data_IF_535970967894
#
_entry.id   IF_535970967894
#
_cell.length_a   1.000
_cell.length_b   1.000
_cell.length_c   1.000
_cell.angle_alpha   90.00
_cell.angle_beta   90.00
_cell.angle_gamma   90.00
#
_symmetry.space_group_name_H-M   'P 1'
#
loop_
_entity.id
_entity.type
_entity.pdbx_description
1 polymer ?
#
# COMPACT_ATOMS: atom_id res chain seq x y z
N UNK A 1 -5.27 6.58 -30.73
CA UNK A 1 -6.15 6.38 -29.35
C UNK A 1 -5.10 6.14 -28.37
N UNK A 2 -5.07 6.33 -27.66
CA UNK A 2 -4.17 6.08 -25.73
C UNK A 2 -4.77 5.07 -25.06
N UNK A 3 -4.03 4.19 -24.92
CA UNK A 3 -4.32 3.27 -23.64
C UNK A 3 -4.91 3.87 -22.48
N UNK A 4 -6.02 3.60 -22.06
CA UNK A 4 -6.55 4.04 -20.92
C UNK A 4 -6.83 3.44 -19.42
N UNK A 5 -6.12 2.51 -19.19
CA UNK A 5 -5.67 1.62 -18.14
C UNK A 5 -4.43 2.14 -17.80
N UNK A 6 -4.36 2.06 -16.45
CA UNK A 6 -2.95 2.81 -15.59
C UNK A 6 -2.81 1.81 -14.74
N UNK A 7 -1.61 0.99 -14.70
CA UNK A 7 -1.12 0.49 -13.57
C UNK A 7 0.68 0.76 -13.17
N UNK A 8 0.80 -0.32 -11.97
CA UNK A 8 2.22 -0.01 -11.67
C UNK A 8 2.36 1.65 -10.94
N UNK A 9 1.47 2.15 -10.88
CA UNK A 9 1.61 3.87 -10.71
C UNK A 9 0.50 4.39 -9.61
N UNK A 10 0.60 5.36 -8.89
CA UNK A 10 -0.46 5.75 -7.90
C UNK A 10 -1.50 6.64 -8.83
N UNK A 11 -2.86 6.43 -8.96
CA UNK A 11 -3.67 6.75 -10.02
C UNK A 11 -4.87 7.84 -9.37
N UNK A 12 -4.68 8.91 -10.03
CA UNK A 12 -5.65 10.08 -10.04
C UNK A 12 -7.36 9.58 -10.13
N UNK A 13 -8.53 10.10 -9.79
CA UNK A 13 -9.73 10.15 -9.84
C UNK A 13 -10.14 9.92 -11.21
N UNK A 14 -9.66 9.99 -12.45
CA UNK A 14 -10.30 8.68 -13.22
C UNK A 14 -9.86 7.74 -13.72
N UNK A 15 -9.08 7.11 -12.92
CA UNK A 15 -8.35 5.95 -13.15
C UNK A 15 -8.61 5.06 -11.68
N UNK A 16 -8.82 5.49 -10.96
CA UNK A 16 -9.16 5.13 -9.25
C UNK A 16 -10.63 4.02 -9.56
N UNK A 17 -10.42 2.52 -9.59
CA UNK A 17 -11.72 2.33 -9.58
C UNK A 17 -12.35 2.03 -8.14
N UNK A 18 -13.60 2.36 -8.11
CA UNK A 18 -14.50 2.29 -7.14
C UNK A 18 -13.86 2.57 -5.39
N UNK A 19 -14.03 1.94 -4.76
CA UNK A 19 -13.45 2.73 -2.77
C UNK A 19 -14.68 3.52 -2.23
N UNK A 20 -15.95 3.82 -2.67
CA UNK A 20 -16.70 5.10 -2.31
C UNK A 20 -17.00 4.73 -0.94
N UNK A 21 -17.46 3.51 -0.25
CA UNK A 21 -17.50 3.37 1.45
C UNK A 21 -16.20 3.60 1.94
N UNK A 22 -15.05 2.91 1.34
CA UNK A 22 -14.05 3.43 2.25
C UNK A 22 -13.58 4.95 2.27
N UNK A 23 -13.25 5.53 0.88
CA UNK A 23 -13.24 7.13 1.28
C UNK A 23 -14.25 8.01 2.21
N UNK A 24 -15.30 7.34 1.79
CA UNK A 24 -16.36 8.14 3.38
C UNK A 24 -15.95 7.63 4.33
N UNK A 25 -15.87 6.56 5.00
CA UNK A 25 -15.21 5.85 6.22
C UNK A 25 -14.07 6.85 7.00
N UNK A 26 -13.07 6.66 5.62
CA UNK A 26 -11.49 7.58 6.03
C UNK A 26 -12.21 8.72 6.59
N UNK A 27 -12.78 9.81 5.32
CA UNK A 27 -12.98 10.89 5.58
C UNK A 27 -13.58 11.57 7.03
N UNK A 28 -14.69 10.37 7.40
CA UNK A 28 -15.60 10.90 8.49
C UNK A 28 -14.37 10.64 9.47
N UNK A 29 -13.93 9.59 9.44
CA UNK A 29 -12.69 9.48 11.03
C UNK A 29 -11.72 10.19 10.93
N UNK A 30 -11.64 10.90 9.95
CA UNK A 30 -10.17 11.62 9.92
C UNK A 30 -11.01 13.31 10.16
N UNK A 31 -12.09 13.43 10.05
CA UNK A 31 -13.35 14.97 10.15
C UNK A 31 -13.42 15.02 12.00
N UNK A 32 -13.34 13.62 12.49
CA UNK A 32 -13.82 13.92 13.76
C UNK A 32 -12.70 13.31 14.36
N UNK A 33 -11.39 13.54 13.75
CA UNK A 33 -10.07 13.06 14.33
C UNK A 33 -9.49 11.82 15.24
N UNK A 34 -10.08 10.77 14.37
CA UNK A 34 -9.59 9.50 14.95
C UNK A 34 -8.60 9.23 14.16
N UNK A 35 -7.82 8.33 15.13
CA UNK A 35 -6.58 7.59 13.94
C UNK A 35 -7.24 6.45 13.70
N UNK A 36 -6.91 5.71 12.38
CA UNK A 36 -6.79 4.70 11.79
C UNK A 36 -6.15 3.79 11.05
N UNK A 37 -5.85 2.66 11.30
CA UNK A 37 -5.24 1.90 10.72
C UNK A 37 -5.35 0.82 9.43
N UNK A 38 -4.90 0.53 8.69
CA UNK A 38 -5.50 -0.49 7.71
C UNK A 38 -4.46 -1.46 6.77
N UNK A 39 -4.43 -3.11 6.69
CA UNK A 39 -3.15 -3.49 5.40
C UNK A 39 -4.31 -3.77 4.51
N UNK A 40 -3.87 -3.70 3.81
CA UNK A 40 -4.29 -4.93 2.66
C UNK A 40 -2.78 -5.31 1.63
N UNK A 41 -3.14 -6.43 0.78
CA UNK A 41 -1.82 -6.68 -0.62
C UNK A 41 -1.25 -5.65 -1.13
N UNK A 42 -0.10 -5.91 -1.17
CA UNK A 42 0.80 -5.09 -2.18
C UNK A 42 -0.14 -4.91 -3.66
N UNK A 43 0.03 -3.75 -4.01
CA UNK A 43 -0.78 -3.09 -5.43
C UNK A 43 -2.46 -3.24 -5.29
N UNK A 44 -2.75 -2.83 -3.73
CA UNK A 44 -4.46 -3.30 -3.70
C UNK A 44 -4.13 -1.88 -3.74
N UNK A 45 -3.82 -0.64 -4.02
CA UNK A 45 -4.14 0.74 -4.03
C UNK A 45 -4.51 1.49 -2.83
N UNK A 46 -3.74 1.06 -1.93
CA UNK A 46 -3.58 2.22 -0.46
C UNK A 46 -3.03 2.98 -0.23
N UNK A 47 -2.20 3.56 -1.16
CA UNK A 47 -1.49 5.02 -1.42
C UNK A 47 -2.16 5.73 -2.51
N UNK A 48 -3.10 4.93 -3.81
CA UNK A 48 -4.07 5.94 -4.35
C UNK A 48 -5.48 5.97 -3.08
N UNK A 49 -5.61 5.37 -2.61
CA UNK A 49 -6.77 5.33 -1.66
C UNK A 49 -6.75 6.90 -0.92
N UNK A 50 -5.52 6.75 -0.11
CA UNK A 50 -5.42 7.73 0.72
C UNK A 50 -4.88 9.26 -0.30
N UNK A 51 -4.87 9.21 -0.93
CA UNK A 51 -4.56 10.28 -2.17
C UNK A 51 -5.87 10.95 -2.31
N UNK A 52 -6.63 9.46 -3.05
CA UNK A 52 -7.70 10.28 -3.22
C UNK A 52 -9.06 10.66 -1.52
N UNK A 53 -8.19 10.46 -0.60
CA UNK A 53 -8.66 10.82 0.31
C UNK A 53 -8.68 12.12 0.70
N UNK A 54 -7.15 12.13 0.69
CA UNK A 54 -6.80 13.71 1.42
C UNK A 54 -7.43 14.76 0.18
N UNK A 55 -7.56 14.13 -0.77
CA UNK A 55 -7.95 15.05 -2.00
C UNK A 55 -9.24 15.60 -1.73
N UNK A 56 -10.42 14.85 -1.03
CA UNK A 56 -11.49 15.06 -0.81
C UNK A 56 -11.78 15.70 0.58
N UNK A 57 -10.67 15.58 1.72
CA UNK A 57 -10.67 15.60 2.81
C UNK A 57 -10.69 17.53 2.82
N UNK A 58 -12.22 17.84 3.72
CA UNK A 58 -12.47 19.37 4.25
C UNK A 58 -11.00 20.46 4.50
N UNK A 59 -10.85 21.67 3.73
CA UNK A 59 -9.38 22.62 3.92
C UNK A 59 -9.17 22.74 4.99
N UNK A 60 -10.33 23.38 6.35
CA UNK A 60 -10.02 23.15 7.42
C UNK A 60 -9.03 21.74 8.12
N UNK A 61 -8.89 21.15 7.41
CA UNK A 61 -7.67 19.85 8.08
C UNK A 61 -6.68 19.48 7.08
N UNK A 62 -5.50 19.87 7.54
CA UNK A 62 -4.05 20.07 6.68
C UNK A 62 -4.00 18.09 6.40
N UNK A 63 -3.42 17.86 5.84
CA UNK A 63 -3.26 16.20 5.51
C UNK A 63 -1.86 16.41 4.56
N UNK A 64 -1.08 15.13 5.59
CA UNK A 64 0.26 14.82 5.03
C UNK A 64 0.49 13.80 4.65
N UNK A 65 0.93 13.62 3.89
CA UNK A 65 1.78 11.96 3.37
C UNK A 65 2.76 11.67 3.71
N UNK A 66 3.39 10.85 4.17
CA UNK A 66 4.76 9.82 4.37
C UNK A 66 5.12 9.06 4.54
N UNK A 67 6.26 8.36 3.01
CA UNK A 67 6.49 7.17 2.99
C UNK A 67 7.27 6.47 3.69
N UNK A 68 7.30 5.32 4.94
CA UNK A 68 8.48 5.13 5.44
C UNK A 68 9.67 3.97 4.72
N UNK A 69 9.30 3.80 3.56
CA UNK A 69 9.62 1.99 2.66
C UNK A 69 11.16 2.67 2.80
N UNK A 70 11.70 3.80 2.40
CA UNK A 70 12.91 4.08 2.29
C UNK A 70 13.73 5.19 3.45
N UNK A 71 12.66 4.96 4.64
CA UNK A 71 13.81 5.70 5.98
C UNK A 71 14.57 4.57 6.57
N UNK A 72 15.47 4.92 6.87
CA UNK A 72 16.94 3.95 6.99
C UNK A 72 17.29 3.91 8.45
N UNK A 73 17.11 4.87 8.84
CA UNK A 73 17.23 5.38 10.43
C UNK A 73 16.52 6.15 11.48
N UNK A 74 16.73 6.52 12.62
CA UNK A 74 16.25 7.55 13.35
C UNK A 74 16.16 8.97 12.81
N UNK A 75 17.88 9.35 12.56
CA UNK A 75 17.98 10.86 12.15
C UNK A 75 17.67 10.64 10.66
N UNK A 76 17.65 10.32 9.87
CA UNK A 76 16.81 9.98 8.09
C UNK A 76 15.55 9.92 8.64
N UNK A 77 14.84 9.57 9.60
CA UNK A 77 13.18 9.88 9.63
C UNK A 77 13.01 10.95 10.04
N UNK A 78 14.11 11.46 10.94
CA UNK A 78 13.81 12.91 11.69
C UNK A 78 13.93 14.21 10.52
N UNK A 79 15.20 14.01 9.66
CA UNK A 79 14.96 14.75 8.41
C UNK A 79 14.42 14.78 7.35
N UNK A 80 13.39 13.43 6.78
CA UNK A 80 12.43 13.59 6.18
C UNK A 80 11.16 13.83 6.79
N UNK A 81 10.80 13.60 7.73
CA UNK A 81 9.60 13.86 7.96
C UNK A 81 9.42 15.51 8.47
N UNK A 82 10.25 16.16 8.79
CA UNK A 82 10.44 17.39 9.37
C UNK A 82 10.76 18.23 8.14
N UNK A 83 11.00 18.12 6.88
CA UNK A 83 11.20 18.37 5.89
C UNK A 83 9.53 18.23 4.99
N UNK A 84 9.25 16.99 5.06
CA UNK A 84 7.94 16.57 4.61
C UNK A 84 6.57 17.80 5.49
N UNK A 85 6.24 17.85 6.60
CA UNK A 85 5.80 18.81 7.61
C UNK A 85 6.48 20.03 7.06
N UNK A 86 7.51 20.74 7.10
CA UNK A 86 8.14 22.10 6.65
C UNK A 86 7.06 22.41 5.26
N UNK A 87 7.26 21.54 4.21
CA UNK A 87 6.80 21.62 2.67
C UNK A 87 5.62 22.01 2.82
N UNK A 88 4.53 21.08 3.57
CA UNK A 88 3.16 21.11 3.63
C UNK A 88 2.20 21.95 4.75
N UNK A 89 3.26 22.23 5.59
CA UNK A 89 2.06 23.22 6.66
C UNK A 89 3.52 24.78 6.55
N UNK A 90 4.01 25.13 5.78
CA UNK A 90 4.76 26.48 6.19
C UNK A 90 4.03 26.74 4.84
N UNK A 91 3.93 28.52 4.98
CA UNK A 91 4.17 29.24 3.44
C UNK A 91 5.43 29.88 3.56
N UNK A 92 5.70 29.05 2.41
CA UNK A 92 7.14 29.60 1.75
C UNK A 92 7.20 30.76 0.89
N UNK A 93 5.79 31.30 1.03
CA UNK A 93 5.97 32.38 0.12
C UNK A 93 6.29 33.89 1.47
N UNK A 94 6.48 33.75 2.81
CA UNK A 94 6.66 34.12 3.82
C UNK A 94 8.21 34.27 3.51
N UNK A 95 8.76 35.46 4.34
CA UNK A 95 10.27 35.57 4.65
C UNK A 95 11.09 34.53 5.44
N UNK A 96 12.25 34.12 4.52
CA UNK A 96 12.87 32.96 5.43
C UNK A 96 12.98 33.03 7.06
N UNK A 97 13.63 34.24 7.22
CA UNK A 97 13.75 34.37 8.69
C UNK A 97 12.80 34.47 9.26
N UNK A 98 11.24 34.68 9.31
CA UNK A 98 10.18 34.27 9.52
C UNK A 98 10.04 32.66 10.12
N UNK A 99 10.09 31.58 9.11
CA UNK A 99 9.99 30.00 8.66
C UNK A 99 11.58 29.90 10.12
N UNK A 100 12.48 30.47 9.65
CA UNK A 100 13.56 30.13 10.46
C UNK A 100 12.99 30.10 12.05
N UNK A 101 12.83 31.28 12.24
CA UNK A 101 12.22 31.80 13.73
C UNK A 101 11.12 31.02 14.29
N UNK A 102 10.08 30.57 13.70
CA UNK A 102 9.19 29.61 13.91
C UNK A 102 10.01 28.20 13.99
N UNK A 103 10.78 27.87 13.14
CA UNK A 103 11.49 26.57 13.28
C UNK A 103 11.96 26.14 14.27
N UNK A 104 12.99 27.45 14.92
CA UNK A 104 13.73 27.55 15.89
C UNK A 104 13.12 27.66 17.14
N UNK A 105 11.49 27.92 17.19
CA UNK A 105 10.57 28.13 18.52
C UNK A 105 10.45 26.49 18.70
N UNK A 106 10.11 25.36 17.52
CA UNK A 106 9.01 24.14 17.66
C UNK A 106 10.59 23.58 17.52
N UNK A 107 11.67 23.79 17.39
CA UNK A 107 13.05 22.39 17.04
C UNK A 107 14.09 23.15 18.38
N UNK A 108 13.98 23.62 19.26
CA UNK A 108 14.71 24.18 20.35
C UNK A 108 15.72 23.51 20.38
N UNK A 109 15.80 21.81 20.30
CA UNK A 109 17.00 21.55 21.00
C UNK A 109 17.68 21.11 19.43
N UNK A 110 16.75 21.01 18.37
CA UNK A 110 17.89 20.36 17.18
C UNK A 110 18.27 21.51 15.99
N UNK A 111 17.89 22.80 16.44
CA UNK A 111 18.60 24.19 16.06
C UNK A 111 18.59 23.96 14.16
N UNK A 112 16.88 23.60 13.70
CA UNK A 112 17.07 23.69 12.46
C UNK A 112 17.62 24.90 11.81
N UNK A 113 18.03 24.85 10.50
CA UNK A 113 18.33 25.27 9.51
C UNK A 113 17.93 25.48 8.30
N UNK A 114 17.53 26.40 7.61
CA UNK A 114 16.64 26.51 6.20
C UNK A 114 17.77 26.65 5.34
N UNK A 115 17.40 25.39 4.47
CA UNK A 115 18.47 25.46 3.16
C UNK A 115 17.54 24.85 1.69
N UNK A 116 17.62 25.66 0.93
CA UNK A 116 16.99 25.52 -0.23
C UNK A 116 17.59 24.13 -1.30
N UNK A 117 16.98 23.14 -1.87
CA UNK A 117 17.83 21.77 -3.18
C UNK A 117 18.05 22.94 -3.99
N UNK A 118 18.68 21.57 -5.09
CA UNK A 118 19.04 22.05 -6.40
C UNK A 118 18.07 22.58 -7.31
N UNK A 119 16.34 22.45 -7.10
CA UNK A 119 15.73 23.04 -7.61
C UNK A 119 15.00 24.41 -7.01
N UNK A 120 15.75 24.76 -5.96
CA UNK A 120 15.36 26.50 -5.15
C UNK A 120 14.29 25.78 -4.47
N UNK A 121 14.00 24.04 -3.93
CA UNK A 121 12.32 24.05 -2.86
C UNK A 121 13.09 24.78 -1.57
N UNK A 122 13.07 24.61 -0.58
CA UNK A 122 13.23 25.04 0.33
C UNK A 122 13.01 23.68 1.17
N UNK A 123 14.03 23.49 2.22
CA UNK A 123 14.46 22.03 3.31
C UNK A 123 14.76 22.46 4.54
N UNK A 124 14.79 21.89 5.56
CA UNK A 124 15.13 22.13 6.45
C UNK A 124 16.30 20.95 7.04
N UNK A 125 17.47 21.74 7.35
CA UNK A 125 18.46 20.69 8.43
C UNK A 125 18.79 21.10 9.45
N UNK A 126 19.32 19.58 10.07
CA UNK A 126 19.49 20.44 11.29
C UNK A 126 21.23 20.74 11.52
N UNK A 127 21.51 21.29 12.61
CA UNK A 127 22.79 21.12 13.11
C UNK A 127 23.69 19.67 12.14
N UNK A 128 25.18 19.56 12.17
CA UNK A 128 25.89 18.44 12.17
C UNK A 128 25.94 17.67 14.02
N UNK A 129 24.81 17.13 14.12
CA UNK A 129 24.45 16.22 14.78
C UNK A 129 23.50 15.24 14.55
N UNK A 130 23.76 14.25 15.09
CA UNK A 130 22.82 12.80 14.57
C UNK A 130 22.25 12.60 15.34
N UNK A 131 20.28 12.47 14.94
CA UNK A 131 19.45 12.40 16.03
C UNK A 131 18.96 11.30 16.47
N UNK A 132 19.48 10.47 17.63
CA UNK A 132 19.84 9.47 18.18
C UNK A 132 18.59 8.97 19.27
N UNK A 133 18.71 10.08 19.95
CA UNK A 133 18.14 10.26 21.12
C UNK A 133 16.11 10.07 21.47
N UNK A 134 15.46 9.86 22.24
CA UNK A 134 14.17 9.75 22.25
C UNK A 134 13.59 11.62 22.15
N UNK A 135 14.29 12.19 22.91
CA UNK A 135 13.82 13.37 23.42
C UNK A 135 13.76 14.40 22.26
N UNK A 136 15.23 14.25 21.45
CA UNK A 136 14.94 15.19 19.80
C UNK A 136 13.79 14.50 18.99
N UNK A 137 13.68 13.25 19.12
CA UNK A 137 12.53 12.38 18.24
C UNK A 137 11.15 13.04 18.56
N UNK A 138 10.45 12.79 19.71
CA UNK A 138 9.58 13.48 20.61
C UNK A 138 9.58 14.52 19.73
N UNK A 139 10.52 15.83 19.84
CA UNK A 139 10.73 17.08 19.78
C UNK A 139 10.24 16.85 18.14
N UNK A 140 10.54 16.09 17.23
CA UNK A 140 10.38 16.34 15.57
C UNK A 140 8.71 15.72 15.59
N UNK A 141 8.36 14.20 16.30
CA UNK A 141 6.95 13.69 16.24
C UNK A 141 5.93 14.96 16.75
N UNK A 142 6.40 16.15 17.65
CA UNK A 142 5.26 16.91 18.31
C UNK A 142 5.20 18.14 17.20
N UNK A 143 5.91 18.54 16.07
CA UNK A 143 6.31 19.29 15.18
C UNK A 143 4.72 19.83 15.02
N UNK A 144 4.07 19.09 13.79
CA UNK A 144 2.33 19.55 13.79
C UNK A 144 1.63 19.62 14.66
N UNK A 145 1.72 18.99 15.92
CA UNK A 145 1.01 19.54 17.02
C UNK A 145 1.26 20.94 17.38
N UNK A 146 2.30 21.71 17.12
CA UNK A 146 2.92 22.90 17.54
C UNK A 146 2.31 23.72 16.99
N UNK A 147 2.22 23.25 15.39
CA UNK A 147 1.68 24.07 14.45
C UNK A 147 0.63 24.20 14.47
N UNK A 148 -0.48 22.96 14.65
CA UNK A 148 -1.96 22.87 14.52
C UNK A 148 -2.38 23.94 15.88
N UNK A 149 -1.57 24.05 16.88
CA UNK A 149 -1.80 25.06 17.38
C UNK A 149 -2.03 26.10 17.72
N UNK A 150 -1.16 26.31 16.80
CA UNK A 150 -0.30 28.28 17.09
C UNK A 150 -1.59 28.53 15.69
N UNK A 151 -2.43 27.47 15.13
CA UNK A 151 -2.72 27.81 14.05
C UNK A 151 -4.39 27.77 13.84
N UNK A 152 -4.64 26.94 15.16
CA UNK A 152 -5.90 26.86 15.27
C UNK A 152 -6.65 25.23 14.15
N UNK A 153 -6.07 24.44 13.28
CA UNK A 153 -6.32 23.87 12.78
C UNK A 153 -5.92 22.43 13.22
N UNK A 154 -6.89 21.51 12.38
CA UNK A 154 -6.62 19.92 12.50
C UNK A 154 -5.13 19.66 11.43
N UNK A 155 -4.86 18.38 11.52
CA UNK A 155 -4.01 18.01 10.54
C UNK A 155 -4.13 16.52 10.91
N UNK A 156 -4.23 15.53 10.08
CA UNK A 156 -4.41 14.75 9.33
C UNK A 156 -3.27 14.05 8.89
N UNK A 157 -1.92 13.21 9.51
CA UNK A 157 -0.81 12.60 9.14
C UNK A 157 -1.23 11.25 8.24
N UNK A 158 -1.01 10.78 7.15
CA UNK A 158 -0.99 9.54 6.40
C UNK A 158 0.23 8.66 6.95
N UNK A 159 0.80 8.00 7.03
CA UNK A 159 2.40 6.90 7.37
C UNK A 159 1.64 5.66 6.35
N UNK A 160 2.64 5.99 4.85
CA UNK A 160 2.66 4.58 4.58
C UNK A 160 3.89 3.69 4.75
N UNK A 161 3.28 2.13 4.65
CA UNK A 161 4.50 1.40 4.80
C UNK A 161 4.70 1.33 6.42
N UNK A 162 3.69 1.33 7.47
CA UNK A 162 3.76 1.99 8.69
C UNK A 162 4.87 1.06 9.40
N UNK A 163 4.84 -0.57 8.62
CA UNK A 163 5.46 -1.81 9.54
C UNK A 163 7.16 -1.86 9.33
N UNK A 164 7.47 -0.80 8.82
CA UNK A 164 9.02 -0.90 8.51
C UNK A 164 9.68 0.43 9.93
N UNK A 165 8.34 0.65 10.71
CA UNK A 165 9.52 1.40 11.87
C UNK A 165 10.01 0.55 12.56
N UNK A 166 9.58 -0.90 12.48
CA UNK A 166 10.23 -1.66 13.48
C UNK A 166 11.89 -2.13 12.90
N UNK A 167 12.25 -1.53 11.57
CA UNK A 167 13.69 -1.92 10.63
C UNK A 167 14.40 -0.67 11.55
N UNK A 168 13.65 0.86 11.16
CA UNK A 168 14.39 1.77 12.06
C UNK A 168 14.87 1.67 13.05
N UNK A 169 14.13 1.67 14.34
CA UNK A 169 14.53 1.47 15.60
C UNK A 169 13.53 0.30 16.14
N UNK A 170 13.83 -0.57 17.37
CA UNK A 170 12.98 -1.20 17.95
C UNK A 170 12.59 -0.66 19.13
N UNK A 171 12.48 0.82 19.32
CA UNK A 171 11.93 1.65 20.34
C UNK A 171 11.66 2.34 20.41
N UNK A 172 11.46 2.73 18.42
CA UNK A 172 10.37 3.89 17.73
C UNK A 172 9.21 3.79 17.84
N UNK A 173 8.25 3.05 17.69
CA UNK A 173 6.97 3.11 18.14
C UNK A 173 6.80 3.37 19.38
N UNK A 174 7.53 3.21 20.56
CA UNK A 174 7.37 3.21 22.29
C UNK A 174 7.73 4.89 22.15
N UNK A 175 8.70 5.93 21.48
CA UNK A 175 8.69 7.17 21.20
C UNK A 175 7.81 7.65 20.00
N UNK A 176 7.19 6.74 19.46
CA UNK A 176 6.11 7.77 18.90
C UNK A 176 4.92 7.55 19.76
N UNK A 177 4.22 6.30 20.37
CA UNK A 177 3.19 6.07 21.25
C UNK A 177 3.40 7.32 22.82
N UNK A 178 4.41 7.58 23.32
CA UNK A 178 4.84 8.45 24.17
C UNK A 178 4.39 9.81 23.71
N UNK A 179 4.94 10.49 21.95
CA UNK A 179 4.74 11.84 21.46
C UNK A 179 3.06 11.92 21.18
N UNK A 180 2.43 10.99 20.58
CA UNK A 180 1.62 10.97 20.49
C UNK A 180 -0.02 11.12 21.32
N UNK A 181 0.08 10.45 21.83
CA UNK A 181 -0.89 10.64 23.48
C UNK A 181 -1.38 11.71 23.70
N UNK A 182 -0.21 12.75 23.35
CA UNK A 182 -0.57 14.35 24.25
C UNK A 182 -0.98 15.13 23.10
N UNK A 183 -1.26 14.40 21.39
CA UNK A 183 -1.60 15.72 20.51
C UNK A 183 -2.87 15.67 20.86
N UNK A 184 -3.15 16.63 20.45
CA UNK A 184 -5.18 16.87 20.55
C UNK A 184 -5.33 17.38 18.86
N UNK A 185 -4.72 17.84 18.00
CA UNK A 185 -5.52 18.34 16.61
C UNK A 185 -4.95 17.48 16.04
N UNK A 186 -3.68 16.57 15.59
CA UNK A 186 -3.63 15.35 15.33
C UNK A 186 -4.39 14.05 15.27
N UNK A 187 -4.76 13.56 13.99
CA UNK A 187 -5.26 12.14 13.82
C UNK A 187 -4.25 11.88 12.88
N UNK A 188 -3.97 10.59 12.94
CA UNK A 188 -3.60 9.34 11.65
C UNK A 188 -4.18 8.60 10.70
N UNK A 189 -3.28 7.87 10.02
CA UNK A 189 -3.95 7.06 9.20
C UNK A 189 -2.59 6.45 9.12
N UNK A 190 -2.86 4.93 9.52
CA UNK A 190 -1.09 4.07 9.10
C UNK A 190 -2.00 3.09 8.58
N UNK A 191 -1.12 3.03 7.19
CA UNK A 191 -1.17 2.23 5.77
C UNK A 191 0.04 1.04 5.83
N UNK A 192 -0.51 -0.13 6.23
CA UNK A 192 0.76 -1.29 5.71
C UNK A 192 0.44 -2.22 5.04
N UNK A 193 1.49 -3.31 4.25
CA UNK A 193 1.42 -4.04 3.38
C UNK A 193 1.46 -5.47 3.81
N UNK A 194 1.82 -5.64 5.22
CA UNK A 194 2.39 -7.11 6.00
C UNK A 194 1.23 -6.96 7.21
N UNK A 195 -0.02 -8.42 7.02
CA UNK A 195 -1.02 -8.25 7.91
C UNK A 195 -0.14 -8.20 9.41
N UNK A 196 0.88 -9.27 9.21
CA UNK A 196 0.99 -9.85 10.65
C UNK A 196 1.96 -8.75 11.43
N UNK A 197 2.71 -7.86 10.90
CA UNK A 197 2.89 -6.94 11.50
C UNK A 197 2.08 -5.52 11.88
N UNK A 198 1.50 -5.08 11.13
CA UNK A 198 0.40 -4.15 11.77
C UNK A 198 -0.68 -4.70 12.66
N UNK A 199 -1.01 -5.93 12.73
CA UNK A 199 -1.69 -7.08 13.46
C UNK A 199 -1.28 -7.05 14.97
N UNK A 200 0.28 -7.25 14.84
CA UNK A 200 1.44 -7.02 15.65
C UNK A 200 1.60 -5.41 16.61
N UNK A 201 1.91 -4.44 15.71
CA UNK A 201 1.54 -3.24 16.49
C UNK A 201 0.40 -2.95 16.62
N UNK A 202 -0.85 -3.02 16.61
CA UNK A 202 -1.96 -2.59 16.23
C UNK A 202 -2.65 -3.52 17.36
N UNK A 203 -2.83 -4.35 17.57
CA UNK A 203 -3.97 -5.56 18.39
C UNK A 203 -3.02 -6.64 19.39
N UNK A 204 -1.64 -6.55 18.98
CA UNK A 204 -0.84 -7.00 20.05
C UNK A 204 -1.18 -6.51 21.74
N UNK A 205 -1.37 -7.28 22.87
CA UNK A 205 -1.51 -6.45 24.09
C UNK A 205 -0.53 -6.05 24.57
N UNK A 206 0.76 -6.24 24.25
CA UNK A 206 1.67 -5.86 24.95
C UNK A 206 2.71 -4.86 23.89
N UNK A 207 1.77 -4.52 22.83
CA UNK A 207 2.33 -3.30 21.72
C UNK A 207 2.04 -2.02 22.43
N UNK A 208 3.11 -0.98 22.59
CA UNK A 208 2.68 0.72 22.75
C UNK A 208 1.14 0.92 22.03
N UNK A 209 1.30 0.38 20.87
CA UNK A 209 0.13 0.77 19.94
C UNK A 209 -1.33 0.08 19.96
N UNK A 210 -1.29 -0.81 21.10
CA UNK A 210 -2.34 -1.24 21.21
C UNK A 210 -3.54 -0.70 21.30
N UNK A 211 -4.74 -0.87 20.84
CA UNK A 211 -5.80 -0.16 20.65
C UNK A 211 -5.61 1.32 20.53
N UNK A 212 -4.65 1.69 19.82
CA UNK A 212 -4.12 3.26 19.36
C UNK A 212 -5.26 3.81 17.95
N UNK A 213 -5.59 2.86 17.11
CA UNK A 213 -5.90 3.47 16.05
C UNK A 213 -7.22 2.53 15.83
N UNK A 214 -8.50 3.33 15.38
CA UNK A 214 -9.26 2.24 15.18
C UNK A 214 -9.03 1.07 13.17
N UNK A 215 -9.26 0.02 13.43
CA UNK A 215 -8.53 -1.30 12.32
C UNK A 215 -9.83 -0.85 11.11
N UNK A 216 -9.66 -0.86 10.02
CA UNK A 216 -10.36 -0.74 8.93
C UNK A 216 -9.70 -2.04 7.99
N UNK A 217 -10.84 -2.47 7.43
CA UNK A 217 -11.05 -3.32 6.52
C UNK A 217 -11.12 -2.96 4.95
N UNK A 218 -9.74 -3.31 4.15
CA UNK A 218 -10.14 -2.96 3.09
C UNK A 218 -10.84 -4.40 2.27
N UNK A 219 -12.08 -3.92 1.40
CA UNK A 219 -12.67 -5.35 0.95
C UNK A 219 -12.09 -5.48 -0.49
N UNK A 220 -12.22 -6.46 -0.88
CA UNK A 220 -12.50 -6.64 -2.61
C UNK A 220 -12.82 -5.81 -3.04
N UNK A 221 -12.47 -5.30 -3.99
CA UNK A 221 -13.52 -4.26 -5.35
C UNK A 221 -14.62 -5.72 -5.95
N UNK A 222 -16.04 -5.35 -5.59
CA UNK A 222 -17.23 -6.21 -6.51
C UNK A 222 -16.61 -6.45 -8.08
N UNK A 223 -16.92 -7.62 -8.29
CA UNK A 223 -16.94 -7.85 -9.40
C UNK A 223 -17.50 -6.95 -10.41
N UNK A 224 -19.00 -6.75 -9.98
CA UNK A 224 -19.44 -6.15 -11.10
C UNK A 224 -19.33 -4.71 -11.07
N UNK A 225 -18.54 -4.27 -10.12
CA UNK A 225 -18.15 -2.79 -9.98
C UNK A 225 -16.80 -2.45 -11.29
N UNK A 226 -15.67 -3.56 -11.09
CA UNK A 226 -14.74 -4.08 -12.04
C UNK A 226 -15.37 -3.99 -13.41
N UNK A 227 -15.74 -4.78 -13.53
CA UNK A 227 -16.52 -4.92 -14.69
C UNK A 227 -17.34 -3.58 -15.62
N UNK A 228 -17.97 -2.99 -14.82
CA UNK A 228 -18.53 -1.59 -15.46
C UNK A 228 -17.09 -0.77 -15.54
N UNK A 229 -16.44 -0.68 -15.00
CA UNK A 229 -15.07 -0.11 -15.23
C UNK A 229 -14.36 -0.21 -16.27
N UNK A 230 -14.37 -1.73 -16.40
CA UNK A 230 -13.26 -1.54 -17.66
C UNK A 230 -14.70 -1.62 -18.48
N UNK A 231 -15.86 -1.98 -18.98
CA UNK A 231 -16.52 -1.41 -20.43
C UNK A 231 -16.32 -0.28 -20.22
N UNK A 232 -16.64 0.67 -19.26
CA UNK A 232 -16.72 2.53 -19.60
C UNK A 232 -15.31 2.75 -20.08
N UNK A 233 -14.15 2.17 -19.63
CA UNK A 233 -12.95 2.40 -20.34
C UNK A 233 -12.81 2.31 -21.54
N UNK A 234 -13.29 1.10 -22.53
CA UNK A 234 -13.53 0.85 -23.51
C UNK A 234 -14.23 1.66 -24.37
N UNK A 235 -15.62 1.86 -23.94
CA UNK A 235 -16.43 3.06 -24.16
C UNK A 235 -15.85 4.01 -24.83
N UNK A 236 -15.19 5.18 -23.58
CA UNK A 236 -14.78 6.17 -23.43
C UNK A 236 -13.57 6.61 -24.92
N UNK A 237 -12.82 5.12 -25.18
CA UNK A 237 -11.93 5.25 -26.51
C UNK A 237 -12.87 5.03 -28.00
N UNK A 238 -14.22 4.87 -27.51
CA UNK A 238 -15.02 4.16 -28.89
C UNK A 238 -14.28 2.89 -29.15
N UNK A 239 -14.31 2.21 -28.21
CA UNK A 239 -14.04 0.37 -28.44
C UNK A 239 -14.97 0.09 -27.93
N UNK A 240 -15.16 -1.00 -28.18
CA UNK A 240 -16.63 -2.40 -27.67
C UNK A 240 -15.34 -3.85 -27.37
N UNK A 241 -16.08 -4.00 -26.35
CA UNK A 241 -15.16 -5.32 -25.13
C UNK A 241 -16.62 -6.00 -25.17
N UNK A 242 -16.62 -7.50 -25.36
CA UNK A 242 -17.75 -8.32 -25.09
C UNK A 242 -17.57 -8.94 -23.16
N UNK A 243 -18.50 -9.31 -23.35
CA UNK A 243 -19.16 -9.25 -21.80
C UNK A 243 -18.13 -10.66 -21.48
N UNK A 244 -17.89 -12.08 -22.52
CA UNK A 244 -16.75 -12.94 -21.79
C UNK A 244 -15.52 -12.30 -21.65
N UNK A 245 -15.50 -11.72 -22.62
CA UNK A 245 -13.75 -11.06 -22.55
C UNK A 245 -13.50 -10.68 -21.19
N UNK A 246 -14.36 -9.40 -20.69
CA UNK A 246 -13.89 -8.80 -19.40
C UNK A 246 -14.52 -9.93 -18.24
N UNK A 247 -15.47 -11.09 -18.24
CA UNK A 247 -15.05 -11.77 -17.28
C UNK A 247 -14.28 -12.79 -17.53
N UNK A 248 -13.38 -13.02 -17.91
CA UNK A 248 -11.94 -13.94 -18.35
C UNK A 248 -11.02 -12.75 -17.71
N UNK A 249 -10.52 -11.81 -17.97
CA UNK A 249 -9.84 -10.86 -17.21
C UNK A 249 -10.10 -10.77 -16.02
N UNK A 250 -11.40 -11.01 -15.35
CA UNK A 250 -11.62 -10.32 -13.93
C UNK A 250 -11.27 -12.02 -13.01
N UNK A 251 -11.48 -13.51 -13.83
CA UNK A 251 -11.40 -14.68 -13.36
C UNK A 251 -10.13 -14.60 -13.28
N UNK A 252 -9.18 -14.14 -14.68
CA UNK A 252 -7.15 -14.49 -14.22
C UNK A 252 -6.63 -13.51 -13.37
N UNK A 253 -7.43 -12.40 -13.25
CA UNK A 253 -6.59 -11.33 -12.53
C UNK A 253 -7.49 -11.71 -10.96
N UNK A 254 -8.31 -12.69 -10.53
CA UNK A 254 -8.71 -12.68 -9.10
C UNK A 254 -9.60 -11.24 -8.71
N UNK A 255 -9.63 -10.52 -9.72
CA UNK A 255 -10.73 -9.37 -9.47
C UNK A 255 -9.99 -8.27 -8.43
N UNK A 256 -7.95 -8.59 -8.80
CA UNK A 256 -7.33 -7.50 -7.94
C UNK A 256 -6.96 -6.52 -8.91
N UNK A 257 -6.73 -4.86 -7.96
CA UNK A 257 -7.11 -3.99 -9.28
C UNK A 257 -5.95 -3.36 -10.07
N UNK A 258 -4.62 -3.62 -9.38
CA UNK A 258 -3.33 -3.54 -10.43
C UNK A 258 -3.58 -4.79 -11.44
N UNK A 259 -3.90 -6.14 -11.34
CA UNK A 259 -3.74 -6.68 -12.40
C UNK A 259 -5.10 -6.84 -13.08
N UNK A 260 -6.18 -6.35 -12.65
CA UNK A 260 -6.99 -6.47 -13.67
C UNK A 260 -7.20 -4.75 -14.47
N UNK A 261 -6.53 -3.86 -14.30
CA UNK A 261 -5.77 -2.69 -15.20
C UNK A 261 -5.03 -3.00 -15.94
N UNK A 262 -3.69 -4.12 -15.59
CA UNK A 262 -3.25 -4.72 -16.48
C UNK A 262 -3.43 -5.42 -17.13
N UNK A 263 -4.38 -6.48 -17.33
CA UNK A 263 -4.98 -7.49 -17.96
C UNK A 263 -5.74 -6.72 -19.30
N UNK A 264 -6.49 -5.80 -18.54
CA UNK A 264 -7.55 -4.94 -19.33
C UNK A 264 -6.23 -4.01 -20.50
N UNK A 265 -5.57 -3.46 -20.02
CA UNK A 265 -4.69 -2.85 -21.01
C UNK A 265 -3.75 -3.79 -22.21
N UNK A 266 -3.55 -4.99 -21.50
CA UNK A 266 -3.01 -5.90 -22.88
C UNK A 266 -4.62 -6.35 -23.50
N UNK A 267 -5.56 -6.48 -23.41
CA UNK A 267 -6.53 -6.88 -23.92
C UNK A 267 -6.80 -5.89 -24.85
N UNK A 268 -6.43 -4.62 -24.20
CA UNK A 268 -7.30 -3.11 -25.14
C UNK A 268 -6.50 -2.73 -25.91
N UNK A 269 -4.68 -3.26 -25.99
CA UNK A 269 -3.98 -3.12 -27.02
C UNK A 269 -3.94 -3.69 -28.00
N UNK A 270 -4.71 -5.33 -28.03
CA UNK A 270 -4.49 -6.08 -28.85
C UNK A 270 -5.88 -6.06 -29.65
N UNK A 271 -6.90 -5.51 -29.00
CA UNK A 271 -8.19 -4.80 -29.27
C UNK A 271 -7.89 -3.67 -30.84
N UNK A 272 -7.72 -2.54 -30.42
CA UNK A 272 -6.75 -1.70 -31.13
C UNK A 272 -6.23 -2.27 -32.07
N UNK A 273 -4.89 -3.01 -31.67
CA UNK A 273 -4.33 -3.80 -33.28
C UNK A 273 -4.91 -4.42 -34.17
N UNK A 274 -6.52 -4.65 -34.26
CA UNK A 274 -7.39 -5.38 -34.75
C UNK A 274 -7.31 -6.84 -34.54
N UNK A 275 -6.57 -7.20 -33.66
CA UNK A 275 -7.19 -8.64 -32.98
C UNK A 275 -8.76 -8.82 -32.84
N UNK A 276 -9.49 -10.25 -33.49
CA UNK A 276 -10.46 -10.45 -33.62
C UNK A 276 -10.63 -11.22 -32.13
N UNK A 277 -11.58 -10.38 -31.45
CA UNK A 277 -12.47 -10.59 -30.21
C UNK A 277 -13.27 -12.62 -30.26
N UNK A 278 -13.51 -12.39 -31.28
CA UNK A 278 -14.57 -13.73 -31.55
C UNK A 278 -13.56 -14.75 -31.90
N UNK A 279 -12.40 -15.00 -32.48
CA UNK A 279 -11.47 -15.94 -31.81
C UNK A 279 -11.49 -16.55 -30.79
N UNK A 280 -11.57 -17.90 -31.08
CA UNK A 280 -11.44 -18.84 -29.82
C UNK A 280 -10.45 -18.65 -29.21
N UNK A 281 -9.01 -18.31 -30.04
CA UNK A 281 -7.95 -18.42 -28.96
C UNK A 281 -7.35 -16.39 -28.66
N UNK A 282 -8.35 -16.10 -28.85
CA UNK A 282 -8.52 -14.60 -28.53
C UNK A 282 -8.00 -14.63 -26.78
N UNK A 283 -8.50 -15.25 -25.91
CA UNK A 283 -7.79 -15.56 -24.74
C UNK A 283 -7.05 -16.16 -24.35
N UNK A 284 -6.51 -16.96 -25.16
CA UNK A 284 -5.27 -17.87 -24.61
C UNK A 284 -4.50 -16.61 -25.21
N UNK A 285 -4.56 -16.05 -26.24
CA UNK A 285 -3.08 -15.21 -26.90
C UNK A 285 -2.47 -14.01 -25.95
N UNK A 286 -3.69 -12.98 -25.42
CA UNK A 286 -3.17 -11.87 -24.25
C UNK A 286 -2.65 -12.52 -23.16
N UNK A 287 -3.34 -13.99 -22.70
CA UNK A 287 -2.90 -14.73 -21.74
C UNK A 287 -1.38 -14.92 -21.86
N UNK A 288 -1.30 -15.80 -23.01
CA UNK A 288 0.45 -16.29 -22.96
C UNK A 288 1.52 -15.26 -23.07
N UNK A 289 1.31 -14.20 -24.00
CA UNK A 289 1.57 -12.97 -23.92
C UNK A 289 2.01 -12.07 -22.75
N UNK A 290 1.34 -12.14 -21.53
CA UNK A 290 1.22 -11.31 -20.09
C UNK A 290 2.20 -12.90 -19.79
N UNK A 291 1.79 -13.96 -19.68
CA UNK A 291 2.89 -15.04 -18.80
C UNK A 291 4.08 -15.09 -19.63
N UNK A 292 4.82 -15.01 -20.42
CA UNK A 292 5.54 -14.96 -21.14
C UNK A 292 6.42 -13.20 -21.34
N UNK A 293 5.87 -12.64 -20.56
CA UNK A 293 6.48 -11.16 -20.50
C UNK A 293 7.17 -11.47 -18.90
N UNK A 294 6.95 -12.38 -18.15
CA UNK A 294 7.55 -12.79 -16.57
C UNK A 294 7.83 -13.97 -16.08
N UNK A 295 7.82 -14.83 -17.24
CA UNK A 295 8.14 -16.33 -17.12
C UNK A 295 9.96 -16.77 -16.73
N UNK A 296 10.53 -15.54 -17.20
CA UNK A 296 11.86 -16.00 -16.37
C UNK A 296 11.85 -15.43 -15.09
N UNK A 297 11.20 -14.43 -14.96
CA UNK A 297 11.53 -13.74 -13.40
C UNK A 297 10.77 -15.32 -12.44
N UNK A 298 9.44 -15.93 -12.90
CA UNK A 298 8.87 -16.65 -11.99
C UNK A 298 9.56 -18.09 -12.26
N UNK A 299 10.10 -18.66 -13.02
CA UNK A 299 11.25 -19.81 -13.15
C UNK A 299 11.96 -19.52 -12.33
N UNK A 300 12.89 -18.51 -12.61
CA UNK A 300 13.82 -17.82 -11.22
C UNK A 300 13.75 -18.13 -9.36
N UNK A 301 12.34 -17.14 -9.91
CA UNK A 301 11.89 -17.84 -8.46
C UNK A 301 11.26 -19.37 -7.97
N UNK A 302 10.78 -19.86 -9.17
CA UNK A 302 9.97 -21.32 -8.42
C UNK A 302 12.09 -22.18 -8.64
N UNK A 303 12.90 -21.74 -9.04
CA UNK A 303 13.45 -22.58 -8.72
C UNK A 303 14.72 -22.59 -7.36
N UNK A 304 14.17 -21.10 -6.78
CA UNK A 304 14.73 -21.38 -5.98
C UNK A 304 13.94 -21.77 -4.56
N UNK A 305 13.03 -22.47 -4.65
CA UNK A 305 11.93 -22.81 -4.03
C UNK A 305 12.55 -24.41 -3.41
N UNK A 306 12.02 -24.98 -2.52
CA UNK A 306 12.46 -26.53 -2.26
C UNK A 306 11.08 -27.15 -2.92
N UNK A 307 11.06 -28.48 -3.02
CA UNK A 307 10.12 -29.49 -3.37
C UNK A 307 9.08 -29.16 -2.68
N UNK A 308 8.99 -28.97 -0.89
CA UNK A 308 7.62 -28.95 -0.50
C UNK A 308 6.96 -27.28 -1.05
N UNK A 309 7.91 -26.39 -1.22
CA UNK A 309 6.93 -24.99 -1.58
C UNK A 309 7.07 -25.37 -2.78
N UNK A 310 7.55 -25.15 -3.90
CA UNK A 310 6.94 -25.92 -4.94
C UNK A 310 5.40 -26.38 -5.09
N UNK A 311 4.80 -27.89 -4.07
CA UNK A 311 4.17 -28.68 -3.97
C UNK A 311 2.88 -27.70 -3.85
N UNK A 312 3.25 -26.97 -2.66
CA UNK A 312 2.42 -26.03 -1.82
C UNK A 312 2.10 -25.19 -2.84
N UNK A 313 2.46 -24.28 -3.70
CA UNK A 313 1.99 -23.32 -4.80
C UNK A 313 1.10 -23.89 -5.82
N UNK A 314 1.50 -25.21 -6.54
CA UNK A 314 0.97 -25.91 -7.64
C UNK A 314 -0.26 -26.70 -6.61
N UNK A 315 -0.57 -26.77 -5.31
CA UNK A 315 -1.89 -27.26 -5.11
C UNK A 315 -2.47 -25.58 -4.77
N UNK A 316 -2.20 -24.78 -4.48
CA UNK A 316 -2.47 -23.34 -4.07
C UNK A 316 -3.17 -22.93 -5.66
N UNK A 317 -2.26 -23.13 -6.74
CA UNK A 317 -3.31 -22.76 -7.84
C UNK A 317 -4.12 -23.69 -8.79
N UNK A 318 -4.51 -24.80 -8.19
CA UNK A 318 -5.29 -26.02 -8.53
C UNK A 318 -6.11 -25.47 -7.76
N UNK A 319 -6.45 -25.55 -6.67
CA UNK A 319 -7.88 -25.20 -5.45
C UNK A 319 -8.10 -24.42 -4.64
N UNK A 320 -9.28 -23.77 -4.49
CA UNK A 320 -9.48 -23.27 -3.88
C UNK A 320 -9.97 -23.32 -1.87
N UNK A 321 -9.43 -24.53 -2.29
CA UNK A 321 -10.29 -25.43 -0.34
C UNK A 321 -9.07 -25.57 0.11
N UNK A 322 -8.72 -24.96 1.89
CA UNK A 322 -8.26 -24.88 2.62
C UNK A 322 -6.88 -26.37 2.80
N UNK A 323 -5.75 -26.07 2.59
CA UNK A 323 -4.74 -26.49 2.61
C UNK A 323 -4.18 -27.58 3.23
N UNK A 324 -4.73 -27.32 5.00
CA UNK A 324 -4.77 -28.16 6.30
C UNK A 324 -5.64 -29.48 5.92
N UNK A 325 -6.82 -29.40 5.09
CA UNK A 325 -7.50 -30.28 5.05
C UNK A 325 -6.93 -31.73 4.44
N UNK A 326 -7.53 -33.30 5.05
CA UNK A 326 -6.96 -34.22 4.96
C UNK A 326 -7.34 -34.36 3.52
N UNK A 327 -8.23 -34.28 2.93
CA UNK A 327 -8.68 -34.52 1.20
C UNK A 327 -7.29 -33.81 0.54
N UNK A 328 -7.28 -32.46 0.81
CA UNK A 328 -6.00 -31.82 -0.21
C UNK A 328 -4.67 -32.34 0.19
N UNK A 329 -4.50 -32.38 1.44
CA UNK A 329 -3.15 -33.18 1.58
C UNK A 329 -3.12 -34.70 1.07
N UNK A 330 -3.70 -35.35 1.22
CA UNK A 330 -4.09 -36.62 0.70
C UNK A 330 -3.75 -36.45 -0.74
N UNK A 331 -4.46 -35.35 -1.60
CA UNK A 331 -4.44 -35.37 -3.20
C UNK A 331 -3.75 -35.08 -3.88
N UNK A 332 -2.63 -33.68 -3.02
CA UNK A 332 -1.31 -33.51 -3.82
C UNK A 332 -0.32 -33.80 -2.57
N UNK A 333 -0.33 -35.05 -2.44
CA UNK A 333 0.71 -35.48 -1.14
C UNK A 333 1.88 -34.01 -0.49
N UNK A 334 1.01 -33.50 0.13
CA UNK A 334 1.72 -32.71 0.84
C UNK A 334 2.20 -32.96 2.33
N UNK A 335 3.42 -32.40 2.76
CA UNK A 335 4.05 -32.49 3.96
C UNK A 335 3.21 -32.67 5.30
N UNK A 336 3.69 -33.52 6.62
CA UNK A 336 2.87 -32.92 7.64
C UNK A 336 2.45 -31.98 8.19
N UNK A 337 1.88 -31.84 8.88
CA UNK A 337 0.74 -30.17 9.50
C UNK A 337 2.36 -29.60 10.06
N UNK A 338 2.96 -29.56 10.57
CA UNK A 338 4.31 -29.35 11.04
C UNK A 338 5.26 -28.40 10.10
N UNK A 339 5.38 -29.25 9.19
CA UNK A 339 6.19 -28.71 8.28
C UNK A 339 6.01 -28.07 7.29
N UNK A 340 4.68 -28.35 6.82
CA UNK A 340 3.30 -27.56 5.83
C UNK A 340 3.68 -25.94 6.54
N UNK A 341 3.06 -26.15 7.72
CA UNK A 341 3.00 -24.70 8.27
C UNK A 341 4.67 -23.61 8.50
N UNK A 342 5.85 -24.52 8.39
CA UNK A 342 6.93 -23.97 8.28
C UNK A 342 7.02 -23.34 6.82
N UNK A 343 6.57 -24.09 6.31
CA UNK A 343 7.15 -23.89 4.41
C UNK A 343 5.60 -22.82 4.09
N UNK A 344 4.66 -22.91 4.71
CA UNK A 344 3.86 -21.53 4.28
C UNK A 344 4.17 -20.11 5.11
N UNK A 345 4.58 -20.43 6.64
CA UNK A 345 5.39 -19.18 6.49
C UNK A 345 6.89 -18.89 6.28
N UNK A 346 7.41 -19.59 5.69
CA UNK A 346 8.19 -19.06 4.61
C UNK A 346 7.77 -18.52 3.86
N UNK A 347 6.64 -19.17 2.70
CA UNK A 347 6.37 -18.42 1.81
C UNK A 347 5.43 -17.04 1.52
N UNK A 348 4.98 -17.14 2.99
CA UNK A 348 4.32 -15.97 3.48
C UNK A 348 5.58 -14.88 3.29
N UNK A 349 6.35 -15.16 4.05
CA UNK A 349 7.40 -14.19 4.15
C UNK A 349 8.34 -13.65 2.90
N UNK A 350 8.53 -14.21 1.71
CA UNK A 350 8.54 -14.55 0.61
C UNK A 350 8.18 -13.90 -0.52
N UNK A 351 6.55 -12.98 0.23
CA UNK A 351 5.45 -12.46 -0.14
C UNK A 351 4.84 -13.30 -1.51
N UNK A 352 5.07 -14.73 -1.87
CA UNK A 352 4.69 -15.29 -2.95
C UNK A 352 3.02 -15.90 -2.74
N UNK A 353 2.43 -16.19 -0.79
CA UNK A 353 1.56 -16.18 -0.72
C UNK A 353 0.77 -15.35 0.20
N UNK A 354 -0.32 -15.17 0.37
CA UNK A 354 -1.17 -14.55 1.08
C UNK A 354 -2.27 -15.16 2.44
N UNK A 355 -2.87 -14.78 3.67
CA UNK A 355 -3.52 -15.52 4.08
C UNK A 355 -5.09 -14.87 3.83
N UNK A 356 -5.98 -15.43 4.01
CA UNK A 356 -7.31 -14.66 3.20
C UNK A 356 -8.50 -15.10 3.70
N UNK A 357 -8.72 -14.77 5.52
CA UNK A 357 -9.87 -15.38 6.58
C UNK A 357 -8.66 -17.20 6.77
N UNK A 358 -9.72 -17.96 6.09
CA UNK A 358 -9.04 -19.46 6.16
C UNK A 358 -8.31 -20.15 5.24
N UNK A 359 -7.79 -19.22 3.97
CA UNK A 359 -7.74 -19.70 2.98
C UNK A 359 -6.31 -19.03 2.70
N UNK A 360 -5.19 -19.16 2.13
CA UNK A 360 -4.25 -19.29 1.09
C UNK A 360 -4.07 -19.03 -0.05
N UNK A 361 -3.91 -17.56 -0.21
CA UNK A 361 -3.38 -17.57 -2.13
C UNK A 361 -2.08 -17.57 -2.76
N UNK A 362 -2.44 -16.98 -4.09
CA UNK A 362 -1.17 -16.49 -4.17
C UNK A 362 -1.33 -14.86 -4.66
N UNK A 363 -0.18 -14.52 -4.40
CA UNK A 363 -0.57 -13.07 -4.40
C UNK A 363 -0.06 -12.08 -5.39
N UNK A 364 0.55 -12.92 -6.68
CA UNK A 364 0.30 -12.36 -8.05
C UNK A 364 -0.13 -13.82 -8.78
N UNK A 365 -1.50 -12.99 -8.87
CA UNK A 365 -2.59 -13.80 -10.78
C UNK A 365 -1.63 -14.14 -11.52
N UNK A 366 -0.45 -13.64 -12.16
CA UNK A 366 0.39 -13.95 -13.45
C UNK A 366 1.05 -14.89 -12.89
N UNK A 367 1.45 -15.35 -11.89
CA UNK A 367 2.40 -16.33 -10.83
C UNK A 367 1.41 -17.64 -10.89
N UNK A 368 0.00 -17.69 -10.48
CA UNK A 368 -0.87 -18.11 -10.34
C UNK A 368 -1.23 -18.99 -11.39
N UNK A 369 -1.51 -18.27 -12.68
CA UNK A 369 -1.44 -18.78 -13.79
C UNK A 369 -0.49 -19.21 -14.79
N UNK A 370 0.66 -18.94 -14.27
CA UNK A 370 2.11 -19.54 -14.98
C UNK A 370 2.37 -21.08 -14.33
N UNK A 371 1.82 -20.98 -12.60
CA UNK A 371 1.23 -22.42 -12.31
C UNK A 371 1.14 -23.37 -12.76
N UNK A 372 -0.43 -22.98 -13.60
CA UNK A 372 -1.03 -24.10 -14.20
C UNK A 372 -0.41 -24.16 -15.67
N UNK A 373 0.45 -23.52 -15.82
CA UNK A 373 1.05 -24.62 -17.62
C UNK A 373 2.36 -25.32 -17.37
N UNK A 374 2.62 -25.15 -15.98
CA UNK A 374 3.29 -25.94 -15.74
C UNK A 374 3.30 -27.93 -15.10
N UNK A 375 1.43 -28.17 -15.29
CA UNK A 375 1.16 -29.61 -15.03
C UNK A 375 0.38 -29.80 -15.84
#
# INVERSE_FOLDING_TARGET
MKNPFVFGKIVGKKNFCNRKEEIEYLLRNIENGFSIWLFAPRRYGKSSLIKQVFNNTPNNIKTIYFDLYNVQSIDDFSRKYSNTIAKELFNWKEDVKKISKKLGKYLLRLQPQLNFDVNANPSISFANREITDQVDIEEVLNLPQKIAEEHDTKICVAFDEFQEISRIDKFFINWMRSAFQNQKNISYVFLGNKQSLMENIFSSINSPFYEYAVKMDIQPIERRELFEFIKNKFAEQNLSINAETIDCILDNSNCHPHFTQYFASVVFDEIRNGSDENDEKFNHKWMEKIIDSQSVIFQNIYDQLNNNQRKILLTLSHSNREIFSSAIRKKYNLPISSTLSTNIKSLIQKDLIYKDSNLYKISNPILDNWLKTLS
#
